data_IF_400519304802
#
_entry.id   IF_400519304802
#
_cell.length_a   1.000
_cell.length_b   1.000
_cell.length_c   1.000
_cell.angle_alpha   90.00
_cell.angle_beta   90.00
_cell.angle_gamma   90.00
#
_symmetry.space_group_name_H-M   'P 1'
#
loop_
_entity.id
_entity.type
_entity.pdbx_description
1 polymer ?
#
# COMPACT_ATOMS: atom_id res chain seq x y z
N UNK A 1 30.84 -4.77 27.22
CA UNK A 1 30.78 -5.03 25.48
C UNK A 1 29.71 -4.82 25.00
N UNK A 2 28.78 -5.92 24.95
CA UNK A 2 27.97 -5.82 23.60
C UNK A 2 26.96 -4.57 24.19
N UNK A 3 26.55 -5.05 25.27
CA UNK A 3 25.57 -4.03 25.96
C UNK A 3 25.96 -2.25 25.59
N UNK A 4 27.34 -2.09 25.87
CA UNK A 4 27.65 -0.73 26.17
C UNK A 4 27.89 -0.93 24.29
N UNK A 5 28.04 -1.52 23.48
CA UNK A 5 28.19 -0.78 22.10
C UNK A 5 26.60 -0.86 21.72
N UNK A 6 25.23 -1.51 21.97
CA UNK A 6 24.40 -0.82 21.62
C UNK A 6 23.64 0.48 22.27
N UNK A 7 24.43 0.35 24.01
CA UNK A 7 23.72 2.03 24.35
C UNK A 7 24.73 3.01 23.63
N UNK A 8 25.98 2.80 22.91
CA UNK A 8 26.86 3.53 22.15
C UNK A 8 25.13 4.18 21.09
N UNK A 9 25.66 3.38 20.19
CA UNK A 9 24.59 3.51 18.76
C UNK A 9 23.52 4.03 19.17
N UNK A 10 22.36 3.91 20.22
CA UNK A 10 21.48 4.29 20.86
C UNK A 10 21.96 6.06 20.90
N UNK A 11 22.64 6.02 21.60
CA UNK A 11 23.01 7.52 22.27
C UNK A 11 23.63 8.50 20.54
N UNK A 12 24.21 7.64 20.08
CA UNK A 12 24.20 8.58 18.41
C UNK A 12 23.16 9.07 17.91
N UNK A 13 22.56 7.50 17.79
CA UNK A 13 21.33 7.45 17.12
C UNK A 13 20.15 8.82 17.67
N UNK A 14 20.12 9.04 18.71
CA UNK A 14 18.84 10.18 19.33
C UNK A 14 19.59 11.79 19.24
N UNK A 15 20.63 11.95 18.70
CA UNK A 15 21.20 13.05 18.74
C UNK A 15 20.86 13.16 17.09
N UNK A 16 19.71 13.14 16.07
CA UNK A 16 19.28 12.74 14.69
C UNK A 16 18.44 13.92 15.17
N UNK A 17 18.32 14.77 14.21
CA UNK A 17 17.10 16.13 14.24
C UNK A 17 15.90 15.53 12.61
N UNK A 18 15.31 16.37 12.59
CA UNK A 18 14.30 15.93 11.55
C UNK A 18 14.54 16.88 10.61
N UNK A 19 15.28 18.25 10.52
CA UNK A 19 16.11 18.45 9.44
C UNK A 19 17.08 17.80 8.56
N UNK A 20 17.49 17.05 9.34
CA UNK A 20 18.44 15.41 8.91
C UNK A 20 17.91 15.16 8.36
N UNK A 21 17.05 14.20 8.77
CA UNK A 21 16.10 12.93 8.33
C UNK A 21 15.62 12.98 7.28
N UNK A 22 15.01 14.68 6.85
CA UNK A 22 14.51 14.76 5.98
C UNK A 22 15.30 16.10 4.77
N UNK A 23 16.43 16.09 4.80
CA UNK A 23 17.02 16.95 3.69
C UNK A 23 18.39 16.29 3.87
N UNK A 24 19.10 15.12 4.27
CA UNK A 24 20.15 14.38 4.20
C UNK A 24 20.00 13.17 3.55
N UNK A 25 20.91 12.33 2.51
CA UNK A 25 20.74 11.41 2.30
C UNK A 25 21.02 10.25 3.25
N UNK A 26 20.47 9.11 3.22
CA UNK A 26 20.99 7.92 4.44
C UNK A 26 22.61 7.85 4.18
N UNK A 27 22.73 8.11 3.66
CA UNK A 27 24.40 8.06 3.24
C UNK A 27 25.29 8.97 3.95
N UNK A 28 24.59 9.97 3.77
CA UNK A 28 25.00 11.17 5.22
C UNK A 28 25.09 11.36 5.98
N UNK A 29 23.47 10.84 6.50
CA UNK A 29 23.42 10.63 7.84
C UNK A 29 23.87 9.46 8.68
N UNK A 30 24.48 8.37 7.44
CA UNK A 30 24.70 7.12 8.64
C UNK A 30 26.60 7.19 8.62
N UNK A 31 26.82 8.35 7.87
CA UNK A 31 28.33 8.46 8.14
C UNK A 31 28.13 9.79 9.49
N UNK A 32 27.26 10.56 9.36
CA UNK A 32 27.99 11.98 10.56
C UNK A 32 27.46 11.24 11.64
N UNK A 33 26.67 10.15 11.66
CA UNK A 33 26.35 9.66 13.18
C UNK A 33 26.96 8.59 13.31
N UNK A 34 28.03 8.01 12.54
CA UNK A 34 28.87 6.86 12.88
C UNK A 34 29.98 6.75 11.96
N UNK A 35 30.37 7.76 12.01
CA UNK A 35 31.96 8.02 11.09
C UNK A 35 33.20 6.87 11.76
N UNK A 36 32.84 6.92 13.20
CA UNK A 36 33.90 6.52 14.27
C UNK A 36 33.88 4.86 14.25
N UNK A 37 32.41 4.39 13.62
CA UNK A 37 32.04 3.19 13.64
C UNK A 37 32.64 2.16 12.09
N UNK A 38 32.44 0.89 12.13
CA UNK A 38 32.82 0.21 11.10
C UNK A 38 31.77 -0.21 10.06
N UNK A 39 30.94 0.67 9.89
CA UNK A 39 29.52 0.39 9.06
C UNK A 39 29.90 -0.03 7.84
N UNK A 40 29.40 -1.01 7.65
CA UNK A 40 28.82 -1.90 6.10
C UNK A 40 27.05 -1.32 5.88
N UNK A 41 27.56 -0.84 4.53
CA UNK A 41 26.37 -0.52 3.98
C UNK A 41 25.61 -1.53 2.85
N UNK A 42 24.58 -1.85 2.23
CA UNK A 42 24.29 -2.85 1.50
C UNK A 42 23.04 -2.17 -0.12
N UNK A 43 23.14 -2.76 -0.50
CA UNK A 43 22.52 -2.10 -1.68
C UNK A 43 21.10 -1.29 -1.26
N UNK A 44 20.87 -0.14 -2.01
CA UNK A 44 19.38 0.77 -1.56
C UNK A 44 18.03 -0.11 -2.50
N UNK A 45 17.09 -0.13 -1.36
CA UNK A 45 16.22 -0.75 -1.67
C UNK A 45 14.42 0.64 -2.12
N UNK A 46 14.13 0.72 -3.87
CA UNK A 46 13.53 1.96 -3.36
C UNK A 46 12.46 1.74 -2.78
N UNK A 47 11.98 2.58 -2.39
CA UNK A 47 10.63 2.76 -1.10
C UNK A 47 9.34 2.99 -2.09
N UNK A 48 8.34 2.68 -2.07
CA UNK A 48 7.05 3.54 -3.03
C UNK A 48 5.74 3.31 -2.26
N UNK A 49 4.95 4.22 -2.74
CA UNK A 49 3.59 3.64 -2.04
C UNK A 49 3.25 2.24 -3.27
N UNK A 50 2.18 1.28 -2.70
CA UNK A 50 1.60 0.23 -3.13
C UNK A 50 0.20 -0.01 -2.38
N UNK A 51 -1.15 0.21 -3.09
CA UNK A 51 -1.73 -0.69 -3.00
C UNK A 51 -2.98 -2.00 -3.57
N UNK A 52 -3.31 -3.03 -2.83
CA UNK A 52 -3.62 -3.98 -4.13
C UNK A 52 -5.41 -3.85 -4.53
N UNK A 53 -5.54 -2.81 -4.05
CA UNK A 53 -7.29 -2.47 -4.82
C UNK A 53 -6.82 -2.86 -6.50
N UNK A 54 -8.14 -3.56 -6.93
CA UNK A 54 -8.01 -3.38 -8.13
C UNK A 54 -9.61 -3.30 -8.24
N UNK A 55 -10.04 -3.07 -9.56
CA UNK A 55 -11.74 -2.88 -10.02
C UNK A 55 -12.20 -4.56 -9.67
N UNK A 56 -11.66 -5.42 -10.10
CA UNK A 56 -12.12 -7.11 -9.97
C UNK A 56 -12.14 -7.13 -8.18
N UNK A 57 -11.75 -6.68 -7.60
CA UNK A 57 -11.52 -7.01 -5.99
C UNK A 57 -12.63 -6.28 -5.62
N UNK A 58 -12.91 -4.91 -6.08
CA UNK A 58 -14.38 -4.33 -6.28
C UNK A 58 -15.59 -5.04 -6.33
N UNK A 59 -15.67 -5.44 -7.59
CA UNK A 59 -16.58 -6.29 -8.51
C UNK A 59 -16.97 -7.52 -7.30
N UNK A 60 -15.71 -8.30 -6.51
CA UNK A 60 -16.41 -9.54 -5.69
C UNK A 60 -16.84 -9.02 -4.21
N UNK A 61 -16.43 -7.62 -4.33
CA UNK A 61 -17.55 -6.94 -2.93
C UNK A 61 -18.45 -6.58 -3.19
N UNK A 62 -18.79 -6.28 -4.44
CA UNK A 62 -20.03 -5.81 -4.74
C UNK A 62 -21.00 -7.08 -5.00
N UNK A 63 -20.40 -7.94 -5.25
CA UNK A 63 -21.08 -9.13 -5.54
C UNK A 63 -21.72 -9.88 -4.63
N UNK A 64 -21.18 -9.66 -3.49
CA UNK A 64 -22.03 -10.01 -1.70
C UNK A 64 -22.34 -9.52 -1.06
N UNK A 65 -23.12 -8.26 -1.69
CA UNK A 65 -24.25 -7.10 -1.38
C UNK A 65 -25.15 -7.97 -1.91
N UNK A 66 -25.12 -9.12 -3.15
CA UNK A 66 -26.74 -8.91 -3.94
C UNK A 66 -27.43 -8.09 -5.16
N UNK A 67 -27.46 -8.73 -5.77
CA UNK A 67 -27.71 -8.06 -7.01
C UNK A 67 -29.48 -6.87 -6.96
N UNK A 68 -30.17 -7.75 -5.78
CA UNK A 68 -31.34 -6.30 -5.37
C UNK A 68 -30.59 -5.11 -4.72
N UNK A 69 -30.13 -4.82 -3.93
CA UNK A 69 -29.39 -3.88 -3.28
C UNK A 69 -28.34 -2.89 -4.12
N UNK A 70 -27.34 -3.84 -5.34
CA UNK A 70 -26.93 -3.14 -6.20
C UNK A 70 -27.81 -2.31 -7.11
N UNK A 71 -28.87 -3.34 -7.59
CA UNK A 71 -30.03 -2.28 -8.19
C UNK A 71 -30.56 -1.17 -7.17
N UNK A 72 -31.32 -1.42 -6.30
CA UNK A 72 -31.49 -0.13 -5.49
C UNK A 72 -30.74 1.22 -5.93
N UNK A 73 -29.33 0.87 -5.56
CA UNK A 73 -28.63 1.83 -5.64
C UNK A 73 -28.50 2.48 -6.83
N UNK A 74 -28.08 1.32 -8.11
CA UNK A 74 -28.49 2.20 -9.33
C UNK A 74 -29.61 3.30 -9.69
N UNK A 75 -31.17 2.57 -9.47
CA UNK A 75 -31.92 3.20 -9.57
C UNK A 75 -31.86 4.40 -9.12
N UNK A 76 -31.55 4.76 -8.16
CA UNK A 76 -31.11 6.37 -7.32
C UNK A 76 -30.33 7.31 -7.37
N UNK A 77 -28.86 6.33 -7.98
CA UNK A 77 -27.46 7.74 -8.23
C UNK A 77 -26.99 6.93 -9.25
N UNK A 78 -27.73 6.17 -10.38
CA UNK A 78 -27.36 5.63 -11.58
C UNK A 78 -26.10 5.46 -11.93
N UNK A 79 -24.98 5.16 -11.04
CA UNK A 79 -23.99 4.77 -10.59
C UNK A 79 -23.78 4.28 -9.47
N UNK A 80 -22.59 3.41 -8.93
CA UNK A 80 -21.93 3.13 -7.67
C UNK A 80 -20.55 3.78 -7.84
N UNK A 81 -20.36 4.50 -6.87
CA UNK A 81 -18.78 4.43 -6.67
C UNK A 81 -18.19 4.00 -5.56
N UNK A 82 -17.39 3.34 -5.25
CA UNK A 82 -16.12 2.99 -4.34
C UNK A 82 -15.06 3.36 -4.26
N UNK A 83 -15.35 3.96 -2.89
CA UNK A 83 -13.93 4.26 -2.61
C UNK A 83 -12.89 3.83 -1.66
N UNK A 84 -11.45 3.05 -2.55
CA UNK A 84 -10.65 2.46 -1.96
C UNK A 84 -10.28 3.05 -0.38
N UNK A 85 -10.43 2.39 1.02
CA UNK A 85 -10.33 2.97 1.70
C UNK A 85 -8.72 2.90 2.35
N UNK A 86 -7.69 2.44 2.07
CA UNK A 86 -6.39 2.57 1.95
C UNK A 86 -5.53 3.57 1.06
N UNK A 87 -6.30 3.83 -0.41
CA UNK A 87 -5.71 4.28 -1.23
C UNK A 87 -6.17 5.56 -2.25
N UNK A 88 -7.29 5.31 -1.28
CA UNK A 88 -8.85 6.60 -1.79
C UNK A 88 -8.99 6.56 -3.09
N UNK A 89 -8.55 5.72 -3.91
CA UNK A 89 -8.76 5.52 -5.69
C UNK A 89 -10.51 4.72 -5.73
N UNK A 90 -10.74 5.83 -6.55
CA UNK A 90 -12.49 5.72 -6.85
C UNK A 90 -12.36 4.62 -7.93
N UNK A 91 -13.50 4.41 -7.96
CA UNK A 91 -13.83 2.72 -8.50
C UNK A 91 -15.74 3.18 -9.00
N UNK A 92 -15.79 2.99 -9.88
CA UNK A 92 -17.05 3.32 -10.61
C UNK A 92 -17.72 2.15 -11.19
N UNK A 93 -18.89 2.02 -11.17
CA UNK A 93 -19.75 0.91 -11.99
C UNK A 93 -21.40 1.68 -11.82
N UNK A 94 -20.91 1.50 -13.52
CA UNK A 94 -22.31 2.25 -14.54
C UNK A 94 -23.49 1.00 -14.30
N UNK A 95 -24.70 1.44 -15.22
CA UNK A 95 -25.53 -0.25 -15.12
C UNK A 95 -24.80 -1.33 -15.66
N UNK A 96 -24.29 -1.25 -17.25
CA UNK A 96 -23.52 -2.06 -17.80
C UNK A 96 -23.00 -3.36 -16.91
N UNK A 97 -22.03 -2.00 -16.26
CA UNK A 97 -20.73 -2.79 -15.45
C UNK A 97 -21.20 -4.08 -14.27
N UNK A 98 -22.76 -3.47 -13.43
CA UNK A 98 -23.38 -3.89 -12.74
C UNK A 98 -24.61 -5.08 -13.46
N UNK A 99 -24.62 -5.45 -14.01
CA UNK A 99 -25.41 -6.10 -14.86
C UNK A 99 -24.29 -7.41 -15.10
N UNK A 100 -22.31 -7.27 -15.34
CA UNK A 100 -22.31 -7.73 -15.65
C UNK A 100 -21.56 -8.21 -14.55
N UNK A 101 -21.83 -7.84 -13.26
CA UNK A 101 -21.41 -8.35 -12.26
C UNK A 101 -21.82 -9.41 -12.01
N UNK A 102 -23.11 -10.06 -12.47
CA UNK A 102 -23.74 -10.84 -12.05
C UNK A 102 -24.46 -11.72 -13.22
N UNK A 103 -24.11 -11.21 -14.60
CA UNK A 103 -24.29 -12.30 -15.58
C UNK A 103 -23.63 -13.85 -16.03
N UNK A 104 -22.63 -14.17 -15.22
CA UNK A 104 -22.57 -15.28 -15.44
C UNK A 104 -20.67 -15.42 -15.05
N UNK A 105 -20.35 -16.66 -14.10
CA UNK A 105 -19.04 -17.27 -14.27
C UNK A 105 -18.41 -17.16 -15.52
N UNK A 106 -17.14 -15.67 -15.53
CA UNK A 106 -16.03 -16.01 -16.23
C UNK A 106 -14.93 -16.44 -15.50
N UNK A 107 -14.68 -17.53 -15.73
CA UNK A 107 -13.38 -18.47 -14.85
C UNK A 107 -11.93 -17.27 -15.22
N UNK A 108 -12.34 -17.00 -13.84
CA UNK A 108 -11.04 -16.11 -13.91
C UNK A 108 -9.27 -17.17 -13.02
N UNK A 109 -8.92 -17.66 -13.81
CA UNK A 109 -7.46 -18.36 -13.84
C UNK A 109 -6.32 -17.91 -12.79
N UNK A 110 -6.42 -18.88 -11.98
CA UNK A 110 -6.01 -18.18 -10.47
C UNK A 110 -4.53 -17.44 -10.68
N UNK A 111 -4.00 -16.56 -10.10
CA UNK A 111 -2.51 -15.73 -10.28
C UNK A 111 -1.76 -16.74 -9.74
N UNK A 112 -0.45 -16.98 -10.42
CA UNK A 112 0.82 -17.98 -10.45
C UNK A 112 1.52 -17.09 -9.55
N UNK A 113 1.39 -17.44 -8.64
CA UNK A 113 1.94 -16.84 -7.41
C UNK A 113 3.44 -17.86 -7.55
N UNK A 114 4.59 -17.41 -7.99
CA UNK A 114 5.92 -18.34 -8.08
C UNK A 114 6.86 -16.90 -7.14
N UNK A 115 7.60 -17.12 -6.17
CA UNK A 115 8.98 -17.11 -5.24
C UNK A 115 9.45 -15.89 -5.73
#
# INVERSE_FOLDING_TARGET
EEQEGWNRVQQLSNTITEQELLNLSALEVIHRLYHEEDVRVFETEPVCFRCSCNKERVANMLRTLGIDEIRAILNEEHAIEVACEFCNQQYRFDAVDAEQLFAGEVTYRAPDTRH
#
